data_IF_688801143369
#
_entry.id   IF_688801143369
#
_cell.length_a   1.000
_cell.length_b   1.000
_cell.length_c   1.000
_cell.angle_alpha   90.00
_cell.angle_beta   90.00
_cell.angle_gamma   90.00
#
_symmetry.space_group_name_H-M   'P 1'
#
loop_
_entity.id
_entity.type
_entity.pdbx_description
1 polymer ?
#
# COMPACT_ATOMS: atom_id res chain seq x y z
N UNK A 1 -23.69 5.46 -16.88
CA UNK A 1 -23.31 5.23 -15.60
C UNK A 1 -21.68 6.42 -15.08
N UNK A 2 -22.16 7.11 -13.91
CA UNK A 2 -21.87 8.64 -13.32
C UNK A 2 -20.82 8.06 -12.61
N UNK A 3 -19.75 8.71 -12.55
CA UNK A 3 -18.73 8.39 -12.07
C UNK A 3 -18.65 8.42 -10.43
N UNK A 4 -18.43 7.24 -9.75
CA UNK A 4 -18.94 7.07 -8.85
C UNK A 4 -17.58 7.86 -7.86
N UNK A 5 -18.46 8.81 -6.98
CA UNK A 5 -17.43 9.73 -5.93
C UNK A 5 -16.29 8.65 -5.03
N UNK A 6 -15.69 9.30 -4.49
CA UNK A 6 -14.61 8.17 -4.17
C UNK A 6 -15.53 8.41 -2.59
N UNK A 7 -15.69 9.20 -2.22
CA UNK A 7 -16.83 9.40 -0.57
C UNK A 7 -17.96 9.29 -1.06
N UNK A 8 -18.42 8.54 -2.00
CA UNK A 8 -19.83 8.18 -1.71
C UNK A 8 -20.36 7.07 -1.24
N UNK A 9 -20.11 7.11 0.24
CA UNK A 9 -20.62 5.84 1.15
C UNK A 9 -21.89 5.12 0.84
N UNK A 10 -23.04 5.67 0.60
CA UNK A 10 -23.94 5.15 0.31
C UNK A 10 -24.30 4.23 -1.27
N UNK A 11 -23.71 4.67 -1.85
CA UNK A 11 -23.17 4.05 -3.34
C UNK A 11 -22.30 3.06 -3.33
N UNK A 12 -21.35 2.77 -2.46
CA UNK A 12 -20.09 1.85 -2.14
C UNK A 12 -20.79 0.59 -1.77
N UNK A 13 -21.28 0.94 -0.42
CA UNK A 13 -22.56 -0.01 0.26
C UNK A 13 -23.20 -0.31 -0.15
N UNK A 14 -23.92 0.15 -1.17
CA UNK A 14 -25.32 -0.24 -2.12
C UNK A 14 -24.46 -1.29 -3.37
N UNK A 15 -23.72 -0.76 -3.90
CA UNK A 15 -22.81 -1.64 -4.68
C UNK A 15 -22.09 -3.22 -4.10
N UNK A 16 -21.56 -2.69 -3.10
CA UNK A 16 -20.71 -3.90 -2.32
C UNK A 16 -21.71 -4.88 -1.54
N UNK A 17 -23.23 -4.42 -1.32
CA UNK A 17 -24.30 -5.27 -0.85
C UNK A 17 -24.78 -6.07 -1.75
N UNK A 18 -25.05 -6.00 -3.25
CA UNK A 18 -25.40 -6.51 -3.97
C UNK A 18 -24.85 -7.86 -4.73
N UNK A 19 -23.64 -7.79 -4.60
CA UNK A 19 -23.14 -9.00 -4.24
C UNK A 19 -23.60 -9.91 -3.23
N UNK A 20 -23.88 -9.58 -2.14
CA UNK A 20 -23.86 -10.20 -0.84
C UNK A 20 -25.22 -10.45 -0.55
N UNK A 21 -26.09 -11.27 -1.27
CA UNK A 21 -27.12 -11.26 -1.00
C UNK A 21 -27.82 -12.69 -0.66
N UNK A 22 -26.86 -13.75 -1.12
CA UNK A 22 -27.40 -15.33 -0.81
C UNK A 22 -26.89 -15.40 0.63
N UNK A 23 -27.88 -16.11 1.43
CA UNK A 23 -27.35 -15.90 2.82
C UNK A 23 -26.34 -17.26 3.55
N UNK A 24 -26.05 -18.04 2.70
CA UNK A 24 -25.11 -19.07 2.42
C UNK A 24 -23.54 -17.93 2.23
N UNK A 25 -23.45 -17.19 1.63
CA UNK A 25 -22.54 -16.11 0.90
C UNK A 25 -21.94 -15.27 2.24
N UNK A 26 -23.09 -14.87 2.95
CA UNK A 26 -23.19 -13.84 3.75
C UNK A 26 -22.68 -14.52 4.79
N UNK A 27 -23.02 -15.47 5.37
CA UNK A 27 -22.22 -16.48 6.43
C UNK A 27 -20.84 -16.84 6.48
N UNK A 28 -20.61 -16.97 5.08
CA UNK A 28 -19.44 -17.45 4.96
C UNK A 28 -18.43 -16.52 5.33
N UNK A 29 -19.04 -15.02 4.52
CA UNK A 29 -17.83 -14.22 4.69
C UNK A 29 -18.18 -13.50 6.28
N UNK A 30 -18.93 -13.66 7.22
CA UNK A 30 -19.22 -13.31 8.40
C UNK A 30 -18.06 -14.41 9.00
N UNK A 31 -18.18 -15.34 8.63
CA UNK A 31 -17.31 -16.38 9.89
C UNK A 31 -15.90 -15.83 9.25
N UNK A 32 -15.58 -15.98 8.06
CA UNK A 32 -14.56 -15.94 7.43
C UNK A 32 -13.29 -14.20 6.89
N UNK A 33 -14.31 -13.76 7.00
CA UNK A 33 -13.69 -12.31 6.70
C UNK A 33 -13.01 -11.28 8.48
N UNK A 34 -13.48 -12.09 9.61
CA UNK A 34 -12.80 -11.71 10.52
C UNK A 34 -11.56 -12.22 11.17
N UNK A 35 -10.85 -13.40 11.20
CA UNK A 35 -10.32 -14.07 11.24
C UNK A 35 -8.65 -13.33 10.13
N UNK A 36 -9.75 -12.82 9.36
CA UNK A 36 -8.03 -12.67 8.16
C UNK A 36 -7.95 -10.81 8.49
N UNK A 37 -9.30 -10.53 8.61
CA UNK A 37 -9.21 -9.12 9.61
C UNK A 37 -8.17 -8.73 10.49
N UNK A 38 -8.25 -9.79 11.64
CA UNK A 38 -7.82 -9.88 13.17
C UNK A 38 -6.15 -10.11 12.63
N UNK A 39 -5.94 -11.06 12.33
CA UNK A 39 -4.35 -11.61 11.64
C UNK A 39 -3.69 -10.66 11.16
N UNK A 40 -4.12 -10.11 10.01
CA UNK A 40 -3.74 -8.80 9.37
C UNK A 40 -3.49 -7.56 10.16
N UNK A 41 -4.57 -7.40 10.71
CA UNK A 41 -4.98 -6.38 11.74
C UNK A 41 -3.72 -6.20 12.91
N UNK A 42 -3.73 -7.47 13.75
CA UNK A 42 -2.94 -7.65 14.66
C UNK A 42 -1.22 -7.61 14.04
N UNK A 43 -1.12 -8.10 13.24
CA UNK A 43 0.78 -8.11 12.73
C UNK A 43 0.26 -5.83 12.99
N UNK A 44 -0.44 -5.70 11.90
CA UNK A 44 -0.28 -3.95 11.89
C UNK A 44 -0.37 -3.17 12.99
N UNK A 45 -1.34 -3.76 14.40
CA UNK A 45 -0.74 -2.88 15.56
C UNK A 45 0.06 -3.67 16.06
N UNK A 46 1.08 -4.84 16.39
CA UNK A 46 2.03 -5.01 16.72
C UNK A 46 3.38 -3.89 15.90
N UNK A 47 3.19 -3.90 14.76
CA UNK A 47 4.00 -2.62 13.99
C UNK A 47 3.99 -1.73 14.26
N UNK A 48 2.70 -0.82 14.17
CA UNK A 48 2.45 -0.04 15.18
C UNK A 48 2.91 0.23 16.42
N UNK A 49 2.57 -0.63 17.18
CA UNK A 49 3.00 -0.62 18.71
C UNK A 49 4.71 -0.37 18.71
N UNK A 50 5.37 -1.31 18.45
CA UNK A 50 7.07 -0.93 17.97
C UNK A 50 7.12 0.24 18.04
N UNK A 51 6.82 0.64 16.59
CA UNK A 51 6.93 2.15 16.14
C UNK A 51 6.75 2.98 17.11
N UNK A 52 5.52 3.26 17.84
CA UNK A 52 5.33 3.63 18.81
C UNK A 52 6.11 3.79 19.96
N UNK A 53 6.84 2.56 20.60
CA UNK A 53 7.68 2.50 21.64
C UNK A 53 9.00 2.80 21.15
N UNK A 54 9.73 2.43 20.13
CA UNK A 54 11.04 2.97 19.57
C UNK A 54 11.09 4.79 19.80
N UNK A 55 9.88 5.22 18.85
CA UNK A 55 9.67 6.56 18.68
C UNK A 55 9.56 7.11 19.75
N UNK A 56 9.04 6.95 21.11
CA UNK A 56 8.90 7.42 22.47
C UNK A 56 10.20 7.55 23.43
N UNK A 57 10.99 6.03 23.04
CA UNK A 57 11.76 6.16 23.80
C UNK A 57 13.54 6.74 23.02
N UNK A 58 13.13 6.61 21.72
CA UNK A 58 14.42 7.69 21.17
C UNK A 58 13.71 9.39 21.39
N UNK A 59 12.31 9.91 21.01
CA UNK A 59 12.26 11.24 21.91
C UNK A 59 12.65 11.45 23.28
N UNK A 60 12.55 10.61 24.22
CA UNK A 60 13.19 10.36 25.60
C UNK A 60 14.29 11.10 25.74
N UNK A 61 15.29 10.23 24.95
CA UNK A 61 16.67 10.59 24.60
C UNK A 61 17.48 11.86 24.06
N UNK A 62 16.31 12.35 23.34
CA UNK A 62 17.14 13.23 22.44
C UNK A 62 15.98 14.75 22.93
N UNK A 63 14.91 14.77 24.11
CA UNK A 63 14.33 15.78 24.25
C UNK A 63 13.14 16.03 22.86
N UNK A 64 12.01 16.50 23.32
CA UNK A 64 10.89 17.10 22.29
C UNK A 64 11.31 17.63 21.37
N UNK A 65 12.06 19.11 20.97
CA UNK A 65 12.99 19.85 20.46
C UNK A 65 13.76 19.11 19.38
N UNK A 66 14.70 18.38 19.28
CA UNK A 66 15.63 17.77 18.82
C UNK A 66 14.76 16.79 18.20
N UNK A 67 14.07 15.58 18.48
CA UNK A 67 13.16 14.90 18.01
C UNK A 67 12.31 15.18 16.94
N UNK A 68 11.70 16.49 16.51
CA UNK A 68 10.90 16.68 16.06
C UNK A 68 11.73 17.39 14.83
N UNK A 69 13.07 17.98 14.69
CA UNK A 69 13.82 18.36 13.74
C UNK A 69 14.38 17.09 12.86
N UNK A 70 14.82 16.01 13.89
CA UNK A 70 15.33 14.67 13.35
C UNK A 70 13.81 14.13 12.44
N UNK A 71 12.55 14.21 12.99
CA UNK A 71 11.71 13.89 12.30
C UNK A 71 11.31 14.34 10.69
N UNK A 72 11.92 15.80 10.85
CA UNK A 72 11.50 16.56 9.51
C UNK A 72 12.26 16.63 8.55
N UNK A 73 13.71 16.46 8.99
CA UNK A 73 15.12 16.45 8.24
C UNK A 73 15.09 15.04 7.59
N UNK A 74 14.45 14.00 8.22
CA UNK A 74 14.17 12.43 7.90
C UNK A 74 12.89 12.62 6.48
N UNK A 75 12.36 12.76 6.91
CA UNK A 75 11.13 13.46 5.98
C UNK A 75 11.03 14.20 4.98
N UNK A 76 12.15 15.20 4.65
CA UNK A 76 12.39 15.88 3.37
C UNK A 76 13.47 15.00 2.94
N UNK A 77 14.45 14.17 3.27
CA UNK A 77 15.46 13.35 2.43
C UNK A 77 14.49 11.99 1.68
N UNK A 78 14.14 11.61 2.83
CA UNK A 78 12.85 10.20 2.34
C UNK A 78 12.28 10.56 1.05
N UNK A 79 11.30 11.38 1.29
CA UNK A 79 10.34 12.28 0.01
C UNK A 79 11.07 12.54 -1.24
N UNK A 80 12.25 12.99 -0.71
CA UNK A 80 13.33 13.84 -1.69
C UNK A 80 14.19 12.56 -2.34
N UNK A 81 14.49 11.69 -1.93
CA UNK A 81 14.63 10.15 -2.16
C UNK A 81 13.69 9.50 -3.15
N UNK A 82 12.49 9.63 -2.77
CA UNK A 82 11.30 8.96 -3.38
C UNK A 82 11.11 9.77 -4.72
N UNK A 83 11.25 11.33 -5.00
CA UNK A 83 10.56 11.73 -6.04
C UNK A 83 12.09 11.71 -6.93
N UNK A 84 13.27 11.71 -6.32
CA UNK A 84 14.38 11.56 -7.57
C UNK A 84 14.25 9.69 -8.23
N UNK A 85 13.93 8.87 -7.11
CA UNK A 85 13.51 7.34 -7.43
C UNK A 85 13.04 7.26 -9.00
N UNK A 86 11.41 7.87 -8.39
CA UNK A 86 10.51 8.02 -9.34
C UNK A 86 11.17 8.70 -11.08
N UNK A 87 11.31 10.36 -10.65
CA UNK A 87 11.82 11.02 -11.69
C UNK A 87 12.80 10.98 -12.60
N UNK A 88 14.00 10.39 -11.67
CA UNK A 88 15.27 10.34 -12.50
C UNK A 88 15.17 9.01 -12.91
N UNK A 89 15.27 8.11 -12.12
CA UNK A 89 15.68 6.52 -12.49
C UNK A 89 14.52 5.86 -13.01
N UNK A 90 13.55 5.92 -12.67
CA UNK A 90 12.23 5.64 -13.60
C UNK A 90 11.92 5.89 -14.67
N UNK A 91 12.00 7.41 -14.61
CA UNK A 91 11.62 8.47 -15.72
C UNK A 91 10.03 8.64 -15.60
N UNK A 92 9.42 8.33 -14.65
CA UNK A 92 7.86 8.12 -14.27
C UNK A 92 6.82 8.97 -13.08
N UNK A 93 5.96 9.50 -13.38
CA UNK A 93 5.31 10.23 -12.46
C UNK A 93 4.97 9.29 -11.39
N UNK A 94 5.16 9.69 -9.83
CA UNK A 94 4.53 9.11 -8.77
C UNK A 94 3.62 8.54 -8.92
N UNK A 95 3.36 7.36 -7.86
CA UNK A 95 1.42 7.03 -8.37
C UNK A 95 0.84 7.89 -7.21
N UNK A 96 1.22 8.76 -6.58
CA UNK A 96 0.75 9.62 -5.69
C UNK A 96 -0.32 10.63 -6.58
N UNK A 97 0.41 10.95 -7.63
CA UNK A 97 -0.02 12.06 -8.80
C UNK A 97 -1.53 11.33 -9.52
N UNK A 98 -1.76 10.23 -9.53
CA UNK A 98 -2.38 9.25 -10.61
C UNK A 98 -3.57 8.62 -9.85
N UNK A 99 -3.79 8.17 -8.15
CA UNK A 99 -4.54 7.61 -6.88
C UNK A 99 -3.71 7.44 -5.60
N UNK A 100 -3.86 8.63 -5.04
CA UNK A 100 -3.35 8.99 -3.53
C UNK A 100 -3.94 7.99 -2.45
N UNK A 101 -4.94 7.30 -2.58
CA UNK A 101 -5.84 6.00 -1.97
C UNK A 101 -5.18 5.29 -2.23
N UNK A 102 -4.80 4.79 -3.34
CA UNK A 102 -4.09 3.50 -4.03
C UNK A 102 -2.42 3.28 -3.15
N UNK A 103 -2.08 4.78 -3.22
CA UNK A 103 -0.08 5.45 -3.51
C UNK A 103 -0.23 4.67 -1.65
N UNK A 104 -0.99 5.34 -0.49
CA UNK A 104 -0.68 5.43 0.80
C UNK A 104 -1.10 3.80 1.32
N UNK A 105 -2.72 3.41 0.69
CA UNK A 105 -2.75 2.40 1.26
C UNK A 105 -1.57 0.81 0.44
N UNK A 106 -1.40 1.10 -0.84
CA UNK A 106 -0.13 -0.23 -1.58
C UNK A 106 0.87 0.14 -1.12
N UNK A 107 1.41 1.47 -0.56
CA UNK A 107 3.56 1.35 -0.51
C UNK A 107 3.45 0.36 0.87
N UNK A 108 2.95 0.86 2.05
CA UNK A 108 3.13 -0.15 3.10
C UNK A 108 3.45 -1.71 2.81
N UNK A 109 2.01 -2.21 2.22
CA UNK A 109 1.59 -3.06 1.69
C UNK A 109 2.77 -4.05 1.19
N UNK A 110 3.24 -3.64 -0.09
CA UNK A 110 4.51 -3.79 -0.63
C UNK A 110 5.58 -3.86 -0.05
N UNK A 111 5.92 -2.92 0.38
CA UNK A 111 7.54 -2.94 1.17
C UNK A 111 7.16 -4.63 2.50
N UNK A 112 6.37 -4.47 3.03
CA UNK A 112 6.32 -5.28 3.66
C UNK A 112 6.13 -7.09 3.30
N UNK A 113 5.29 -7.20 2.40
CA UNK A 113 5.17 -8.06 1.52
C UNK A 113 6.55 -8.31 0.73
N UNK A 114 7.42 -7.30 -0.08
CA UNK A 114 8.52 -7.31 -0.25
C UNK A 114 9.50 -8.13 0.81
N UNK A 115 9.70 -7.33 2.04
CA UNK A 115 10.47 -7.71 3.02
C UNK A 115 10.01 -8.96 3.60
N UNK A 116 9.30 -9.47 3.59
CA UNK A 116 8.82 -11.14 4.44
C UNK A 116 9.03 -12.00 3.10
N UNK A 117 9.23 -11.49 2.04
CA UNK A 117 9.38 -12.37 0.89
C UNK A 117 11.38 -12.68 0.94
N UNK A 118 11.85 -11.41 1.19
CA UNK A 118 13.33 -11.30 0.58
C UNK A 118 13.56 -11.66 1.84
N UNK A 119 13.37 -11.50 3.19
CA UNK A 119 14.22 -12.13 4.41
C UNK A 119 13.02 -13.61 4.85
N UNK A 120 12.35 -14.13 4.40
CA UNK A 120 11.62 -15.18 5.19
C UNK A 120 11.37 -16.20 4.05
N UNK A 121 11.03 -15.77 2.75
CA UNK A 121 10.56 -16.72 1.82
C UNK A 121 9.20 -16.64 1.70
N UNK A 122 8.38 -15.93 2.88
CA UNK A 122 7.04 -15.96 2.44
C UNK A 122 5.87 -15.56 1.41
N UNK A 123 5.59 -16.37 0.55
CA UNK A 123 4.35 -16.44 -0.59
C UNK A 123 3.13 -16.39 -0.25
N UNK A 124 2.39 -15.25 0.20
CA UNK A 124 0.52 -15.73 0.55
C UNK A 124 -0.08 -16.41 -0.48
N UNK A 125 0.26 -17.07 -1.40
CA UNK A 125 -0.12 -18.58 -1.93
C UNK A 125 1.41 -18.90 -3.03
N UNK A 126 1.76 -20.74 -2.88
CA UNK A 126 2.23 -20.37 -4.51
C UNK A 126 2.34 -20.00 -5.68
N UNK A 127 3.42 -19.41 -5.62
CA UNK A 127 3.69 -18.57 -7.01
C UNK A 127 2.94 -17.51 -7.16
N UNK A 128 2.90 -17.12 -5.79
CA UNK A 128 2.51 -15.77 -6.00
C UNK A 128 3.45 -14.49 -6.40
N UNK A 129 4.73 -15.10 -6.22
CA UNK A 129 5.74 -13.74 -6.90
C UNK A 129 5.81 -13.64 -8.43
N UNK A 130 5.71 -15.55 -9.02
CA UNK A 130 5.95 -15.40 -10.76
C UNK A 130 4.56 -14.68 -11.03
N UNK A 131 3.38 -14.59 -10.28
CA UNK A 131 2.51 -14.47 -11.58
C UNK A 131 2.34 -12.78 -11.08
N UNK A 132 2.73 -12.31 -9.77
CA UNK A 132 3.07 -11.04 -9.61
C UNK A 132 4.01 -10.29 -10.66
N UNK A 133 5.37 -10.83 -10.51
CA UNK A 133 6.12 -10.42 -11.56
C UNK A 133 5.80 -10.45 -13.31
N UNK A 134 5.48 -11.52 -13.76
CA UNK A 134 4.66 -11.58 -15.30
C UNK A 134 3.28 -10.08 -15.42
N UNK A 135 2.85 -9.92 -14.45
CA UNK A 135 2.02 -8.90 -14.50
C UNK A 135 2.54 -7.41 -14.13
N UNK A 136 3.54 -7.39 -13.22
CA UNK A 136 4.39 -5.95 -13.48
C UNK A 136 5.27 -5.56 -14.98
N UNK A 137 6.03 -6.97 -15.34
CA UNK A 137 6.44 -6.91 -16.92
C UNK A 137 5.58 -6.79 -17.87
N UNK A 138 4.52 -6.89 -18.01
CA UNK A 138 3.30 -6.94 -18.96
C UNK A 138 2.97 -5.13 -19.01
N UNK A 139 2.51 -4.62 -17.42
CA UNK A 139 2.45 -3.15 -17.25
C UNK A 139 3.49 -2.21 -17.71
N UNK A 140 4.32 -2.66 -17.57
CA UNK A 140 6.08 -1.73 -17.91
C UNK A 140 5.86 -1.88 -19.25
N UNK A 141 5.74 -2.98 -19.82
CA UNK A 141 5.67 -3.17 -21.50
C UNK A 141 4.42 -2.16 -22.17
N UNK A 142 3.18 -2.49 -21.75
CA UNK A 142 1.80 -1.36 -21.94
C UNK A 142 2.38 0.14 -21.81
N UNK A 143 2.84 0.46 -20.66
CA UNK A 143 3.22 1.72 -20.43
C UNK A 143 4.49 2.53 -21.18
N UNK A 144 5.39 1.67 -21.60
CA UNK A 144 6.69 2.19 -22.69
C UNK A 144 5.72 2.19 -24.18
N UNK A 145 4.94 0.91 -24.66
CA UNK A 145 4.29 1.49 -25.78
C UNK A 145 3.58 2.54 -25.75
N UNK A 146 2.59 2.88 -24.48
CA UNK A 146 2.00 4.10 -24.63
C UNK A 146 2.09 5.26 -24.98
N UNK A 147 3.65 5.34 -24.18
CA UNK A 147 4.88 6.33 -24.12
C UNK A 147 5.58 6.64 -25.83
N UNK A 148 5.62 5.52 -26.07
CA UNK A 148 5.96 5.78 -27.43
C UNK A 148 5.23 6.54 -28.46
N UNK A 149 3.92 5.96 -28.59
CA UNK A 149 3.10 6.24 -29.34
C UNK A 149 2.75 8.23 -29.52
N UNK A 150 2.27 8.45 -27.98
CA UNK A 150 2.62 9.70 -27.84
C UNK A 150 3.77 10.89 -28.01
N UNK A 151 4.55 10.30 -28.39
CA UNK A 151 5.37 10.97 -29.07
C UNK A 151 6.28 10.68 -30.45
N UNK A 152 5.67 9.60 -30.85
CA UNK A 152 5.58 9.78 -32.79
C UNK A 152 4.66 10.30 -32.87
#
# INVERSE_FOLDING_TARGET
MGKIGLFDLEKHFAFYGAYHRNPINIAIHTVFVWPILFTAGSLAAFLCFICWVFSSYLASLMGLSLAWKVVLAAQLVCWTGQFIGHGVFEKRAPALLTNLSQAFLMAPFFVLLEALQTLFGYEPYPGFQVSVQAKIDAEISEWQEKKKKLIS
#
